data_IF_303128461004
#
_entry.id   IF_303128461004
#
_cell.length_a   1.000
_cell.length_b   1.000
_cell.length_c   1.000
_cell.angle_alpha   90.00
_cell.angle_beta   90.00
_cell.angle_gamma   90.00
#
_symmetry.space_group_name_H-M   'P 1'
#
loop_
_entity.id
_entity.type
_entity.pdbx_description
1 polymer ?
#
# COMPACT_ATOMS: atom_id res chain seq x y z
N UNK A 1 -34.06 8.58 -5.11
CA UNK A 1 -33.92 7.38 -4.39
C UNK A 1 -32.42 8.04 -4.24
N UNK A 2 -32.81 8.73 -2.55
CA UNK A 2 -31.55 9.02 -1.69
C UNK A 2 -30.99 7.77 -0.70
N UNK A 3 -29.77 8.14 -0.81
CA UNK A 3 -28.79 7.11 -0.55
C UNK A 3 -28.73 7.46 1.24
N UNK A 4 -29.18 6.14 2.01
CA UNK A 4 -29.32 6.56 3.52
C UNK A 4 -27.16 6.60 4.02
N UNK A 5 -27.37 7.73 4.32
CA UNK A 5 -26.13 8.24 5.24
C UNK A 5 -26.18 7.73 6.39
N UNK A 6 -25.11 6.66 6.81
CA UNK A 6 -24.77 6.12 7.85
C UNK A 6 -25.03 7.14 8.96
N UNK A 7 -26.16 7.61 9.13
CA UNK A 7 -25.82 8.89 10.68
C UNK A 7 -25.32 7.82 11.67
N UNK A 8 -24.11 8.41 12.31
CA UNK A 8 -23.40 7.74 13.43
C UNK A 8 -24.34 7.98 14.83
N UNK A 9 -25.13 6.54 14.86
CA UNK A 9 -26.23 6.24 16.13
C UNK A 9 -25.20 7.01 17.04
N UNK A 10 -25.90 8.00 17.85
CA UNK A 10 -24.98 8.31 19.19
C UNK A 10 -25.13 7.28 20.30
N UNK A 11 -24.58 6.46 20.78
CA UNK A 11 -25.01 5.31 21.67
C UNK A 11 -25.39 6.14 22.50
N UNK A 12 -26.53 6.18 23.35
CA UNK A 12 -26.63 6.19 24.81
C UNK A 12 -26.02 6.27 26.28
N UNK A 13 -25.35 5.93 25.76
CA UNK A 13 -24.22 4.44 26.93
C UNK A 13 -23.42 5.29 27.03
N UNK A 14 -22.88 6.34 26.47
CA UNK A 14 -21.56 7.38 26.67
C UNK A 14 -21.61 8.20 27.73
N UNK A 15 -22.61 8.17 28.57
CA UNK A 15 -23.76 9.61 29.47
C UNK A 15 -23.05 9.50 30.51
N UNK A 16 -22.81 8.60 31.45
CA UNK A 16 -21.66 8.17 32.29
C UNK A 16 -20.32 7.99 32.43
N UNK A 17 -19.90 9.15 32.47
CA UNK A 17 -18.35 9.45 32.30
C UNK A 17 -18.59 9.83 33.91
N UNK A 18 -18.07 8.70 34.73
CA UNK A 18 -17.48 9.20 36.13
C UNK A 18 -16.28 9.72 36.02
N UNK A 19 -16.51 11.52 36.81
CA UNK A 19 -15.27 12.56 37.09
C UNK A 19 -14.05 11.19 37.41
N UNK A 20 -12.95 11.16 36.79
CA UNK A 20 -11.59 10.45 37.39
C UNK A 20 -11.33 11.82 38.46
N UNK A 21 -11.24 11.40 40.10
CA UNK A 21 -10.47 12.57 40.75
C UNK A 21 -9.51 12.94 40.77
N UNK A 22 -9.09 14.39 40.46
CA UNK A 22 -8.02 15.30 40.31
C UNK A 22 -7.95 15.85 38.70
N UNK A 23 -8.71 15.26 37.63
CA UNK A 23 -8.68 15.88 36.61
C UNK A 23 -9.36 17.26 36.57
N UNK A 24 -9.01 18.47 36.33
CA UNK A 24 -9.93 19.70 36.47
C UNK A 24 -10.79 19.42 34.81
N UNK A 25 -11.87 20.37 34.92
CA UNK A 25 -12.57 20.65 34.48
C UNK A 25 -12.48 20.58 33.02
N UNK A 26 -12.77 19.71 31.90
CA UNK A 26 -11.82 19.44 30.26
C UNK A 26 -12.20 21.20 29.57
N UNK A 27 -11.23 21.45 29.55
CA UNK A 27 -11.43 23.00 28.83
C UNK A 27 -12.25 22.73 27.91
N UNK A 28 -13.00 23.65 27.37
CA UNK A 28 -13.66 22.91 25.52
C UNK A 28 -12.89 23.28 24.43
N UNK A 29 -12.12 21.94 24.17
CA UNK A 29 -11.14 22.06 23.14
C UNK A 29 -12.26 22.50 21.65
N UNK A 30 -11.56 22.83 20.96
CA UNK A 30 -12.57 23.08 19.35
C UNK A 30 -12.37 21.80 18.78
N UNK A 31 -13.29 21.60 17.99
CA UNK A 31 -13.25 20.96 16.98
C UNK A 31 -12.79 20.83 16.39
N UNK A 32 -12.42 19.48 15.45
CA UNK A 32 -11.50 19.85 14.54
C UNK A 32 -11.99 20.76 13.13
N UNK A 33 -13.29 20.55 13.20
CA UNK A 33 -14.08 21.67 12.15
C UNK A 33 -14.10 22.71 12.70
N UNK A 34 -14.20 23.35 13.92
CA UNK A 34 -13.93 25.13 14.01
C UNK A 34 -12.69 25.12 13.97
N UNK A 35 -11.43 24.26 14.26
CA UNK A 35 -9.86 24.59 13.55
C UNK A 35 -9.81 25.15 12.44
N UNK A 36 -10.34 24.04 11.34
CA UNK A 36 -10.65 24.02 9.96
C UNK A 36 -11.03 25.34 9.19
N UNK A 37 -12.04 25.73 10.49
CA UNK A 37 -12.93 27.13 9.89
C UNK A 37 -12.07 28.25 9.77
N UNK A 38 -11.43 28.01 11.55
CA UNK A 38 -10.63 29.21 11.49
C UNK A 38 -9.70 29.54 10.93
N UNK A 39 -8.59 28.26 9.93
CA UNK A 39 -7.79 28.26 9.04
C UNK A 39 -8.39 28.49 7.67
N UNK A 40 -9.64 28.68 7.39
CA UNK A 40 -10.08 28.83 6.12
C UNK A 40 -9.97 27.46 5.38
N UNK A 41 -10.27 26.46 6.06
CA UNK A 41 -10.06 25.08 4.55
C UNK A 41 -11.20 24.65 5.31
N UNK A 42 -12.66 24.81 5.58
CA UNK A 42 -13.70 24.24 5.87
C UNK A 42 -14.33 24.69 4.50
N UNK A 43 -15.27 23.99 4.04
CA UNK A 43 -15.58 22.40 4.08
C UNK A 43 -14.42 21.53 3.00
N UNK A 44 -13.89 20.69 3.91
CA UNK A 44 -12.71 19.90 2.84
C UNK A 44 -13.25 19.19 2.04
N UNK A 45 -12.86 19.39 0.59
CA UNK A 45 -12.86 18.95 -0.68
C UNK A 45 -12.48 17.70 -1.03
N UNK A 46 -12.83 16.56 -1.60
CA UNK A 46 -11.80 16.29 -2.68
C UNK A 46 -11.26 16.71 -4.01
N UNK A 47 -9.95 16.52 -3.88
CA UNK A 47 -9.73 17.51 -4.98
C UNK A 47 -9.45 16.38 -6.44
N UNK A 48 -9.06 15.01 -6.12
CA UNK A 48 -9.09 13.94 -7.48
C UNK A 48 -8.60 12.90 -6.87
N UNK A 49 -8.22 12.14 -7.22
CA UNK A 49 -7.62 10.45 -7.36
C UNK A 49 -5.93 10.22 -7.94
N UNK A 50 -5.61 10.53 -7.13
CA UNK A 50 -3.35 10.33 -7.60
C UNK A 50 -3.40 9.10 -7.88
N UNK A 51 -4.13 7.98 -6.98
CA UNK A 51 -3.73 6.84 -6.80
C UNK A 51 -4.87 5.69 -7.53
N UNK A 52 -4.84 4.58 -8.19
CA UNK A 52 -5.55 3.51 -7.54
C UNK A 52 -4.74 2.11 -7.34
N UNK A 53 -5.13 1.78 -6.15
CA UNK A 53 -4.34 0.69 -5.49
C UNK A 53 -4.93 -0.73 -4.98
N UNK A 54 -4.53 -1.56 -5.62
CA UNK A 54 -4.87 -2.81 -6.64
C UNK A 54 -4.52 -3.76 -5.47
N UNK A 55 -5.12 -4.79 -4.56
CA UNK A 55 -4.96 -5.49 -4.25
C UNK A 55 -5.00 -7.29 -4.79
N UNK A 56 -4.07 -7.70 -4.93
CA UNK A 56 -3.54 -8.98 -6.24
C UNK A 56 -4.27 -10.59 -5.60
N UNK A 57 -4.32 -9.98 -4.27
CA UNK A 57 -5.09 -11.59 -3.59
C UNK A 57 -4.26 -11.52 -2.65
N UNK A 58 -4.07 -12.46 -1.35
CA UNK A 58 -3.49 -12.65 -0.40
C UNK A 58 -1.93 -14.04 0.02
N UNK A 59 -2.39 -14.46 -1.33
CA UNK A 59 -0.60 -15.36 -1.62
C UNK A 59 0.42 -14.58 -2.14
N UNK A 60 1.10 -15.40 -0.89
CA UNK A 60 2.28 -14.73 -0.59
C UNK A 60 3.65 -15.50 -0.26
N UNK A 61 4.97 -15.61 -0.31
CA UNK A 61 6.09 -16.30 -0.19
C UNK A 61 6.69 -16.57 1.35
N UNK A 62 6.31 -15.73 2.43
CA UNK A 62 5.90 -15.34 3.60
C UNK A 62 4.80 -15.22 4.57
N UNK A 63 4.94 -15.74 5.65
CA UNK A 63 4.02 -15.09 6.63
C UNK A 63 4.44 -14.36 7.91
N UNK A 64 4.07 -13.37 7.99
CA UNK A 64 4.70 -12.25 8.67
C UNK A 64 3.57 -12.05 10.53
N UNK A 65 4.07 -11.95 11.16
CA UNK A 65 3.05 -12.30 12.33
C UNK A 65 2.33 -10.57 12.43
N UNK A 66 2.71 -9.86 11.99
CA UNK A 66 1.90 -8.11 11.63
C UNK A 66 1.49 -7.95 10.15
N UNK A 67 0.95 -9.13 9.32
CA UNK A 67 0.01 -9.15 8.20
C UNK A 67 -1.24 -8.82 8.20
N UNK A 68 -1.72 -7.30 8.02
CA UNK A 68 -2.94 -6.91 8.22
C UNK A 68 -3.86 -8.00 7.57
N UNK A 69 -3.72 -8.17 6.35
CA UNK A 69 -4.33 -8.97 5.04
C UNK A 69 -4.01 -10.49 5.47
N UNK A 70 -3.44 -10.88 6.68
CA UNK A 70 -3.31 -12.39 6.94
C UNK A 70 -3.36 -13.42 5.20
N UNK A 71 -1.97 -12.57 4.46
CA UNK A 71 -0.86 -13.26 3.74
C UNK A 71 -0.11 -14.53 4.23
N UNK A 72 -0.06 -15.35 3.07
CA UNK A 72 0.60 -16.33 3.52
C UNK A 72 0.54 -17.62 2.21
N UNK A 73 1.84 -18.82 2.04
CA UNK A 73 1.90 -19.48 1.20
C UNK A 73 0.90 -20.54 0.89
N UNK A 74 -0.09 -20.55 1.64
CA UNK A 74 -1.12 -21.87 1.59
C UNK A 74 -2.34 -20.71 1.48
N UNK A 75 -2.46 -19.41 1.37
CA UNK A 75 -3.73 -18.76 0.01
C UNK A 75 -4.21 -19.46 -1.19
N UNK A 76 -5.21 -19.22 -0.97
CA UNK A 76 -5.32 -19.05 -2.38
C UNK A 76 -6.23 -18.26 -3.64
N UNK A 77 -6.53 -17.15 -2.18
CA UNK A 77 -7.41 -15.78 -2.72
C UNK A 77 -6.40 -14.88 -3.98
N UNK A 78 -6.61 -15.38 -5.11
CA UNK A 78 -5.86 -14.36 -6.38
C UNK A 78 -6.62 -13.75 -7.28
N UNK A 79 -6.68 -12.56 -7.63
CA UNK A 79 -7.15 -11.49 -8.23
C UNK A 79 -7.41 -12.11 -9.45
N UNK A 80 -8.65 -12.30 -10.38
CA UNK A 80 -8.68 -13.26 -11.45
C UNK A 80 -8.21 -12.22 -12.57
N UNK A 81 -8.64 -13.20 -13.79
CA UNK A 81 -8.10 -11.94 -14.97
C UNK A 81 -9.39 -11.15 -15.47
N UNK A 82 -10.32 -11.50 -15.28
CA UNK A 82 -11.57 -10.58 -15.84
C UNK A 82 -11.66 -9.35 -14.65
N UNK A 83 -11.37 -9.40 -13.31
CA UNK A 83 -11.40 -8.92 -11.99
C UNK A 83 -10.10 -7.60 -12.52
N UNK A 84 -8.49 -8.15 -13.09
CA UNK A 84 -7.32 -7.67 -13.31
C UNK A 84 -7.87 -6.30 -14.81
N UNK A 85 -8.54 -7.14 -15.55
CA UNK A 85 -9.49 -6.32 -16.81
C UNK A 85 -10.37 -5.18 -16.15
N UNK A 86 -10.88 -5.27 -15.58
CA UNK A 86 -11.74 -4.40 -14.80
C UNK A 86 -11.28 -2.79 -14.45
N UNK A 87 -9.93 -3.91 -13.49
CA UNK A 87 -9.48 -2.42 -12.78
C UNK A 87 -8.38 -1.62 -13.77
N UNK A 88 -7.76 -2.20 -14.95
CA UNK A 88 -7.28 -1.66 -16.16
C UNK A 88 -8.18 -0.99 -16.94
N UNK A 89 -9.59 -1.75 -17.58
CA UNK A 89 -10.51 -0.59 -17.87
C UNK A 89 -11.06 0.60 -16.94
N UNK A 90 -10.95 0.75 -15.60
CA UNK A 90 -11.13 1.73 -14.98
C UNK A 90 -9.88 2.59 -14.60
N UNK A 91 -9.11 2.50 -14.67
CA UNK A 91 -7.72 2.58 -14.87
C UNK A 91 -7.32 3.96 -16.29
N UNK A 92 -7.96 3.32 -17.45
CA UNK A 92 -7.87 4.06 -19.05
C UNK A 92 -9.09 4.74 -19.05
N UNK A 93 -10.31 4.55 -18.16
CA UNK A 93 -11.19 5.60 -18.48
C UNK A 93 -11.27 6.67 -17.59
N UNK A 94 -9.94 7.18 -17.00
CA UNK A 94 -9.83 8.01 -15.50
C UNK A 94 -8.47 8.87 -15.75
N UNK A 95 -8.29 9.85 -15.49
CA UNK A 95 -6.61 10.41 -15.71
C UNK A 95 -5.98 9.73 -14.48
N UNK A 96 -6.23 9.27 -13.39
CA UNK A 96 -5.75 8.58 -12.59
C UNK A 96 -3.82 8.17 -13.21
N UNK A 97 -2.88 9.24 -12.23
CA UNK A 97 -1.58 8.32 -12.78
C UNK A 97 -0.99 7.63 -12.66
N UNK A 98 -1.69 6.96 -10.97
CA UNK A 98 -0.53 6.01 -10.53
C UNK A 98 -1.71 4.45 -10.07
N UNK A 99 -0.93 3.56 -10.67
CA UNK A 99 -1.32 2.32 -10.38
C UNK A 99 -0.27 1.67 -9.38
N UNK A 100 -0.98 1.44 -8.20
CA UNK A 100 -0.42 0.68 -7.16
C UNK A 100 -0.86 -0.81 -6.65
N UNK A 101 0.33 -1.88 -6.93
CA UNK A 101 0.45 -3.00 -6.79
C UNK A 101 0.54 -3.46 -5.50
N UNK A 102 -0.52 -3.77 -4.65
CA UNK A 102 -0.39 -4.76 -3.22
C UNK A 102 -0.95 -6.23 -3.36
N UNK A 103 -0.89 -6.62 -1.76
CA UNK A 103 -1.37 -7.83 -1.24
C UNK A 103 -0.79 -8.59 -0.36
N UNK A 104 -0.64 -9.83 -0.83
CA UNK A 104 -0.05 -10.96 -0.55
C UNK A 104 1.84 -10.09 -1.16
N UNK A 105 2.21 -11.30 -1.66
CA UNK A 105 3.10 -10.80 -2.65
C UNK A 105 2.36 -10.81 -4.15
N UNK A 106 1.90 -9.39 -4.35
CA UNK A 106 1.88 -8.92 -5.99
C UNK A 106 2.39 -10.04 -7.19
N UNK A 107 3.41 -10.14 -6.76
CA UNK A 107 4.27 -11.03 -7.90
C UNK A 107 4.31 -12.34 -8.61
N UNK A 108 3.27 -12.77 -7.35
CA UNK A 108 2.94 -14.54 -7.03
C UNK A 108 1.79 -14.34 -8.02
N UNK A 109 1.03 -12.74 -8.06
CA UNK A 109 0.00 -13.69 -8.93
C UNK A 109 0.22 -13.22 -10.79
N UNK A 110 -0.89 -14.71 -11.55
CA UNK A 110 -0.10 -14.70 -12.57
C UNK A 110 -0.44 -13.62 -13.80
N UNK A 111 -1.01 -12.42 -13.47
CA UNK A 111 -1.46 -11.11 -14.14
C UNK A 111 -0.79 -10.13 -13.48
N UNK A 112 0.39 -10.36 -12.74
CA UNK A 112 0.99 -9.24 -12.15
C UNK A 112 1.75 -8.78 -13.16
N UNK A 113 2.50 -9.72 -13.79
CA UNK A 113 3.00 -8.73 -15.20
C UNK A 113 2.57 -8.24 -16.25
N UNK A 114 1.18 -8.71 -16.87
CA UNK A 114 0.74 -8.32 -17.79
C UNK A 114 -0.21 -6.71 -17.34
N UNK A 115 -0.52 -7.16 -16.09
CA UNK A 115 -0.84 -5.75 -15.52
C UNK A 115 -0.13 -4.58 -15.05
N UNK A 116 1.03 -4.94 -15.35
CA UNK A 116 2.48 -3.86 -14.98
C UNK A 116 2.13 -3.66 -16.42
N UNK A 117 2.29 -4.28 -17.59
CA UNK A 117 2.91 -4.11 -18.86
C UNK A 117 1.46 -3.21 -19.39
N UNK A 118 0.23 -3.58 -19.17
CA UNK A 118 -1.28 -2.20 -19.81
C UNK A 118 -0.52 -1.15 -19.06
N UNK A 119 -0.91 -1.40 -17.69
CA UNK A 119 -0.76 0.10 -17.28
C UNK A 119 0.38 0.85 -17.95
N UNK A 120 1.60 0.40 -17.84
CA UNK A 120 2.77 0.98 -18.51
C UNK A 120 1.92 1.46 -20.46
N UNK A 121 1.60 0.71 -20.51
CA UNK A 121 1.17 1.06 -22.27
C UNK A 121 -0.10 2.32 -22.07
N UNK A 122 -0.82 2.33 -20.80
CA UNK A 122 -1.09 3.46 -20.83
C UNK A 122 -0.80 4.77 -20.29
N UNK A 123 0.45 4.61 -20.18
CA UNK A 123 1.32 5.70 -19.57
C UNK A 123 1.06 6.41 -18.40
N UNK A 124 1.37 5.03 -17.14
CA UNK A 124 0.48 4.84 -16.05
C UNK A 124 1.97 5.06 -14.96
N UNK A 125 1.82 5.45 -14.01
CA UNK A 125 3.39 5.03 -13.14
C UNK A 125 2.86 4.01 -12.08
N UNK A 126 3.65 3.04 -12.21
CA UNK A 126 3.22 1.50 -11.89
C UNK A 126 4.48 1.74 -10.08
N UNK A 127 3.35 1.18 -9.17
CA UNK A 127 3.79 1.18 -7.91
C UNK A 127 4.09 -0.34 -7.25
N UNK A 128 4.89 -0.72 -6.74
CA UNK A 128 5.23 -2.50 -6.84
C UNK A 128 5.57 -2.53 -5.03
N UNK A 129 4.40 -2.84 -4.16
CA UNK A 129 4.86 -3.12 -2.72
C UNK A 129 5.29 -4.51 -2.68
N UNK A 130 6.38 -4.80 -2.85
CA UNK A 130 7.05 -5.19 -2.66
C UNK A 130 8.10 -6.15 -1.43
N UNK A 131 7.49 -7.36 -1.10
CA UNK A 131 8.54 -7.36 -0.08
C UNK A 131 9.77 -8.01 0.41
N UNK A 132 10.66 -7.76 -0.61
CA UNK A 132 11.88 -7.83 -0.71
C UNK A 132 12.09 -9.43 -1.60
N UNK A 133 12.20 -10.24 -0.36
CA UNK A 133 12.50 -11.80 -0.36
C UNK A 133 11.80 -12.44 -1.90
N UNK A 134 10.91 -12.12 -2.45
CA UNK A 134 10.57 -12.37 -3.81
C UNK A 134 11.18 -12.73 -4.54
N UNK A 135 11.99 -11.30 -4.62
CA UNK A 135 12.77 -11.56 -6.21
C UNK A 135 13.99 -12.27 -5.78
N UNK A 136 14.11 -13.35 -4.96
CA UNK A 136 15.69 -14.04 -4.76
C UNK A 136 14.43 -15.79 -5.46
N UNK A 137 13.22 -15.61 -4.77
CA UNK A 137 12.32 -16.72 -4.65
C UNK A 137 12.69 -17.26 -5.59
N UNK A 138 12.86 -18.94 -6.18
CA UNK A 138 12.79 -20.11 -7.39
C UNK A 138 11.24 -19.77 -8.19
N UNK A 139 11.71 -19.55 -9.37
CA UNK A 139 10.69 -18.69 -10.06
C UNK A 139 10.69 -17.53 -10.66
N UNK A 140 11.23 -16.99 -9.53
CA UNK A 140 11.08 -15.42 -9.53
C UNK A 140 12.06 -14.69 -9.80
N UNK A 141 13.46 -15.20 -10.04
CA UNK A 141 14.77 -14.66 -9.93
C UNK A 141 15.07 -13.19 -11.51
N UNK A 142 13.97 -13.17 -12.39
CA UNK A 142 14.14 -12.76 -13.42
C UNK A 142 13.03 -11.76 -13.13
N UNK A 143 12.36 -11.14 -11.55
CA UNK A 143 11.86 -10.23 -11.58
C UNK A 143 12.39 -8.85 -11.78
N UNK A 144 14.10 -8.77 -10.90
CA UNK A 144 14.40 -7.50 -10.58
C UNK A 144 14.73 -6.82 -12.60
N UNK A 145 15.07 -7.57 -12.95
CA UNK A 145 15.17 -7.71 -15.02
C UNK A 145 13.54 -6.95 -15.10
N UNK A 146 12.94 -7.25 -14.68
CA UNK A 146 11.76 -7.25 -15.33
C UNK A 146 10.85 -5.73 -14.88
N UNK A 147 10.84 -5.86 -13.89
CA UNK A 147 10.81 -4.29 -12.63
C UNK A 147 11.40 -3.30 -13.66
N UNK A 148 12.79 -3.46 -13.86
CA UNK A 148 13.77 -2.40 -14.43
C UNK A 148 13.11 -2.25 -15.27
N UNK A 149 12.65 -2.82 -16.38
CA UNK A 149 12.62 -2.66 -17.87
C UNK A 149 11.23 -2.36 -18.00
N UNK A 150 10.57 -2.50 -17.02
CA UNK A 150 9.12 -1.26 -17.41
C UNK A 150 9.19 -0.27 -15.89
N UNK A 151 10.41 0.11 -15.47
CA UNK A 151 10.52 1.21 -14.78
C UNK A 151 9.65 1.39 -14.00
N UNK A 152 9.27 0.09 -12.79
CA UNK A 152 8.65 -0.40 -11.49
C UNK A 152 9.16 0.87 -10.75
N UNK A 153 8.53 1.47 -10.04
CA UNK A 153 8.59 1.77 -8.59
C UNK A 153 8.55 0.74 -7.42
N UNK A 154 9.62 0.05 -6.93
CA UNK A 154 9.22 -0.54 -5.91
C UNK A 154 9.16 0.25 -4.55
N UNK A 155 7.95 0.05 -3.85
CA UNK A 155 8.47 0.22 -2.14
C UNK A 155 8.03 -1.05 -1.51
N UNK A 156 9.53 -0.79 -1.05
CA UNK A 156 9.69 -2.39 -0.18
C UNK A 156 9.55 -2.35 1.55
N UNK A 157 8.68 -3.33 1.64
CA UNK A 157 8.68 -3.82 2.91
C UNK A 157 9.77 -3.98 3.64
N UNK A 158 10.26 -3.27 4.51
CA UNK A 158 11.92 -3.51 5.13
C UNK A 158 11.65 -2.89 6.40
N UNK A 159 10.74 -2.93 7.84
CA UNK A 159 10.25 -2.95 9.11
C UNK A 159 10.98 -2.04 9.79
N UNK A 160 12.64 -2.15 9.54
CA UNK A 160 13.47 -1.28 10.12
C UNK A 160 14.95 -2.06 10.02
N UNK A 161 15.89 -1.19 10.39
CA UNK A 161 17.44 -1.74 10.58
C UNK A 161 17.93 -2.72 11.21
N UNK A 162 17.38 -3.34 11.89
CA UNK A 162 17.57 -4.17 12.92
C UNK A 162 17.55 -5.26 12.41
N UNK A 163 18.17 -6.76 12.11
CA UNK A 163 18.60 -8.04 11.71
C UNK A 163 17.47 -8.76 12.73
N UNK A 164 17.08 -8.66 14.35
CA UNK A 164 16.93 -9.18 14.82
C UNK A 164 15.31 -8.99 14.47
N UNK A 165 15.29 -7.77 14.72
CA UNK A 165 13.53 -6.85 14.46
C UNK A 165 12.68 -7.71 13.42
N UNK A 166 13.96 -7.58 12.14
CA UNK A 166 12.88 -8.13 10.92
C UNK A 166 12.86 -9.34 10.77
N UNK A 167 13.42 -10.03 11.67
CA UNK A 167 13.83 -11.54 11.18
C UNK A 167 12.38 -11.94 12.23
N UNK A 168 12.75 -11.34 13.75
CA UNK A 168 11.08 -11.61 14.57
C UNK A 168 9.93 -11.79 14.11
N UNK A 169 9.74 -10.03 12.91
CA UNK A 169 8.27 -10.26 12.08
C UNK A 169 8.43 -10.99 10.99
N UNK A 170 9.26 -11.16 10.10
CA UNK A 170 9.12 -11.51 9.07
C UNK A 170 9.69 -12.96 8.55
N UNK A 171 10.19 -13.70 9.49
CA UNK A 171 10.47 -15.37 9.55
C UNK A 171 12.31 -14.87 9.32
N UNK A 172 13.10 -15.88 9.87
CA UNK A 172 14.46 -16.20 9.59
C UNK A 172 14.93 -15.86 8.41
N UNK A 173 16.32 -15.01 8.41
CA UNK A 173 16.88 -14.52 7.47
C UNK A 173 16.54 -13.78 6.04
N UNK A 174 14.73 -13.09 6.90
CA UNK A 174 14.51 -11.99 5.89
C UNK A 174 14.98 -10.81 5.75
N UNK A 175 16.29 -10.33 6.74
CA UNK A 175 16.91 -9.11 7.26
C UNK A 175 18.10 -9.73 6.10
N UNK A 176 18.69 -10.50 6.12
CA UNK A 176 20.29 -10.84 5.06
C UNK A 176 19.58 -10.44 3.44
N UNK A 177 18.20 -11.66 3.24
CA UNK A 177 18.05 -11.24 2.10
C UNK A 177 17.43 -10.40 1.49
N UNK A 178 17.25 -9.35 1.99
CA UNK A 178 16.19 -8.01 2.08
C UNK A 178 17.28 -7.18 1.41
N UNK A 179 18.78 -6.88 2.43
CA UNK A 179 19.61 -6.28 2.00
C UNK A 179 19.95 -6.76 0.48
N UNK A 180 20.45 -8.47 0.66
CA UNK A 180 21.17 -8.55 -0.62
C UNK A 180 20.26 -8.10 -1.69
N UNK A 181 18.47 -8.07 -2.21
CA UNK A 181 17.97 -7.46 -2.99
C UNK A 181 18.05 -5.94 -3.41
N UNK A 182 18.07 -5.50 -2.18
CA UNK A 182 18.50 -3.47 -2.35
C UNK A 182 19.76 -3.25 -3.30
N UNK A 183 21.08 -4.30 -2.59
CA UNK A 183 21.85 -3.96 -3.39
C UNK A 183 22.37 -5.05 -5.23
N UNK A 184 21.41 -5.87 -5.02
CA UNK A 184 20.88 -6.13 -6.62
C UNK A 184 19.91 -4.74 -7.55
N UNK A 185 19.18 -4.62 -6.72
CA UNK A 185 18.10 -3.72 -7.71
C UNK A 185 19.34 -1.88 -7.34
N UNK A 186 19.90 -2.00 -6.72
CA UNK A 186 21.01 -0.39 -7.00
C UNK A 186 21.89 -0.82 -7.96
N UNK A 187 22.38 -1.92 -8.23
CA UNK A 187 23.16 -2.25 -9.52
C UNK A 187 22.50 -1.95 -10.84
N UNK A 188 21.02 -2.34 -11.19
CA UNK A 188 20.07 -2.26 -11.88
C UNK A 188 19.88 -0.84 -12.43
N UNK A 189 19.71 -0.01 -11.29
CA UNK A 189 19.58 1.32 -11.50
C UNK A 189 17.93 1.62 -11.01
N UNK A 190 17.74 0.56 -10.53
CA UNK A 190 16.07 0.93 -9.45
C UNK A 190 16.11 1.92 -8.83
N UNK A 191 15.66 3.21 -9.07
CA UNK A 191 15.77 4.70 -8.15
C UNK A 191 14.62 3.97 -7.26
N UNK A 192 15.29 3.58 -6.10
CA UNK A 192 14.58 3.25 -4.94
C UNK A 192 14.18 5.43 -4.25
N UNK A 193 12.77 5.40 -4.77
CA UNK A 193 11.73 6.41 -4.13
C UNK A 193 12.17 8.14 -4.48
N UNK A 194 12.98 8.34 -5.98
CA UNK A 194 12.90 9.96 -6.03
C UNK A 194 11.76 10.95 -5.80
N UNK A 195 11.93 11.52 -4.23
CA UNK A 195 11.25 12.67 -3.54
C UNK A 195 12.07 13.62 -4.23
N UNK A 196 12.00 13.64 -5.35
CA UNK A 196 12.42 15.08 -6.37
C UNK A 196 10.92 15.55 -6.48
N UNK A 197 10.75 16.65 -5.72
CA UNK A 197 10.01 17.76 -6.23
C UNK A 197 11.13 18.42 -7.11
N UNK A 198 9.58 18.74 -8.14
CA UNK A 198 10.08 19.49 -9.68
C UNK A 198 10.54 21.05 -8.56
N UNK A 199 11.63 21.37 -8.74
CA UNK A 199 11.90 22.86 -8.25
C UNK A 199 12.84 23.46 -10.07
N UNK A 200 12.20 24.35 -10.35
CA UNK A 200 12.72 25.44 -11.41
C UNK A 200 12.54 24.50 -12.95
#
# INVERSE_FOLDING_TARGET
MSLVTVHGQRDSSADAVHPLPGLSPRQSLRTCEDALAEDGLHPLRATGIEVLQVSLGKLCNMTCTHCHVDAEPTRREIMTRETAEACLAALASTDIPVLDLTGGAPEMNPHFRWLVQEARRLDRHVIDRCNLTILRAPGYTDLPEFLAAHRVEIVASLPCYLEENVDAQRGNRAFNRSIEVLRQLNGHGSRLGDDRKATD
#
